data_IF_051496363032
#
_entry.id   IF_051496363032
#
_cell.length_a   1.000
_cell.length_b   1.000
_cell.length_c   1.000
_cell.angle_alpha   90.00
_cell.angle_beta   90.00
_cell.angle_gamma   90.00
#
_symmetry.space_group_name_H-M   'P 1'
#
loop_
_entity.id
_entity.type
_entity.pdbx_description
1 polymer ?
#
# COMPACT_ATOMS: atom_id res chain seq x y z
N UNK A 1 7.85 6.08 -0.09
CA UNK A 1 8.12 6.96 0.90
C UNK A 1 8.46 6.93 1.75
N UNK A 2 9.43 7.44 2.59
CA UNK A 2 9.62 7.10 4.10
C UNK A 2 9.19 8.10 4.74
N UNK A 3 8.87 8.03 6.18
CA UNK A 3 8.72 9.30 6.93
C UNK A 3 9.25 8.46 8.91
N UNK A 4 10.06 9.39 9.15
CA UNK A 4 10.28 9.06 10.97
C UNK A 4 9.15 9.88 11.46
N UNK A 5 8.63 9.25 12.57
CA UNK A 5 8.39 9.83 13.56
C UNK A 5 8.70 10.00 15.27
N UNK A 6 8.24 10.65 15.95
CA UNK A 6 8.23 10.52 17.25
C UNK A 6 7.29 9.48 17.73
N UNK A 7 7.67 9.31 19.30
CA UNK A 7 6.56 8.53 19.96
C UNK A 7 4.88 8.97 20.15
N UNK A 8 5.06 10.37 19.81
CA UNK A 8 3.34 10.89 19.51
C UNK A 8 2.59 11.18 17.99
N UNK A 9 3.61 10.05 17.60
CA UNK A 9 3.22 10.07 15.92
C UNK A 9 3.57 11.48 15.11
N UNK A 10 4.01 12.56 15.87
CA UNK A 10 4.61 13.67 15.00
C UNK A 10 5.81 13.07 13.84
N UNK A 11 5.27 13.20 12.58
CA UNK A 11 6.23 13.66 11.79
C UNK A 11 7.63 14.60 12.04
N UNK A 12 8.73 13.73 11.78
CA UNK A 12 10.31 14.95 12.18
C UNK A 12 10.97 14.65 10.79
N UNK A 13 11.06 13.99 9.63
CA UNK A 13 11.83 13.98 9.00
C UNK A 13 10.85 12.83 7.67
N UNK A 14 10.94 13.01 6.19
CA UNK A 14 10.29 12.70 5.65
C UNK A 14 11.19 12.20 4.06
N UNK A 15 11.31 11.12 3.46
CA UNK A 15 11.94 11.06 2.17
C UNK A 15 11.30 10.57 1.37
N UNK A 16 11.57 10.64 -0.08
CA UNK A 16 10.85 10.37 -1.29
C UNK A 16 12.05 9.96 -1.95
N UNK A 17 11.79 8.53 -1.92
CA UNK A 17 12.59 8.05 -3.51
C UNK A 17 12.04 7.29 -4.64
N UNK A 18 12.29 7.16 -5.56
CA UNK A 18 11.64 5.58 -6.60
C UNK A 18 11.55 4.86 -6.08
N UNK A 19 11.00 4.26 -6.41
CA UNK A 19 11.20 2.60 -6.37
C UNK A 19 11.65 1.34 -7.03
N UNK A 20 12.19 1.93 -8.42
CA UNK A 20 12.95 1.75 -9.17
C UNK A 20 12.82 0.01 -9.46
N UNK A 21 11.10 -0.68 -9.24
CA UNK A 21 10.92 -2.12 -9.74
C UNK A 21 10.77 -2.57 -10.74
N UNK A 22 11.34 -1.76 -11.91
CA UNK A 22 11.75 -2.20 -12.95
C UNK A 22 12.99 -2.81 -13.15
N UNK A 23 13.81 -2.49 -12.00
CA UNK A 23 15.00 -3.58 -12.00
C UNK A 23 14.98 -4.57 -11.32
N UNK A 24 14.07 -4.83 -10.91
CA UNK A 24 13.74 -6.26 -9.88
C UNK A 24 13.27 -6.07 -8.72
N UNK A 25 12.83 -7.07 -8.35
CA UNK A 25 12.10 -7.35 -6.59
C UNK A 25 13.26 -6.94 -5.66
N UNK A 26 14.62 -7.41 -5.95
CA UNK A 26 15.58 -7.41 -4.72
C UNK A 26 16.33 -5.54 -4.76
N UNK A 27 15.97 -5.24 -5.77
CA UNK A 27 16.57 -3.73 -5.63
C UNK A 27 15.69 -3.18 -4.84
N UNK A 28 14.05 -2.78 -4.87
CA UNK A 28 13.09 -2.65 -4.21
C UNK A 28 13.34 -2.85 -2.77
N UNK A 29 14.05 -4.01 -2.57
CA UNK A 29 14.00 -4.19 -0.73
C UNK A 29 15.46 -3.66 -0.65
N UNK A 30 15.92 -3.40 -1.46
CA UNK A 30 17.62 -2.78 -1.22
C UNK A 30 17.53 -0.90 -0.95
N UNK A 31 16.44 -0.55 -1.88
CA UNK A 31 16.13 0.77 -1.96
C UNK A 31 15.04 0.66 -0.39
N UNK A 32 14.85 0.09 0.06
CA UNK A 32 14.09 -0.02 1.41
C UNK A 32 15.02 0.23 2.47
N UNK A 33 15.65 -0.71 2.40
CA UNK A 33 17.06 -0.72 3.89
C UNK A 33 17.55 0.42 3.49
N UNK A 34 18.24 1.04 2.22
CA UNK A 34 18.78 2.05 2.04
C UNK A 34 18.18 3.18 2.53
N UNK A 35 16.70 3.62 2.37
CA UNK A 35 15.81 4.53 2.66
C UNK A 35 15.80 4.72 3.96
N UNK A 36 15.52 3.50 4.59
CA UNK A 36 15.27 3.44 6.23
C UNK A 36 17.12 4.27 7.28
N UNK A 37 17.50 3.43 6.35
CA UNK A 37 19.18 3.74 7.03
C UNK A 37 19.14 5.48 6.89
N UNK A 38 19.56 6.22 5.81
CA UNK A 38 19.65 7.34 5.35
C UNK A 38 18.97 8.45 6.25
N UNK A 39 17.47 7.84 6.28
CA UNK A 39 16.75 8.80 7.18
C UNK A 39 17.24 8.78 8.19
N UNK A 40 17.42 8.12 9.29
CA UNK A 40 18.03 8.08 10.11
C UNK A 40 18.65 8.47 10.43
N UNK A 41 19.91 8.43 9.77
CA UNK A 41 21.35 8.35 9.66
C UNK A 41 21.56 10.07 9.84
N UNK A 42 20.63 10.92 8.27
CA UNK A 42 20.07 12.17 8.24
C UNK A 42 19.53 13.33 9.76
N UNK A 43 18.83 12.13 10.52
CA UNK A 43 18.48 13.15 12.17
C UNK A 43 19.57 12.83 12.72
N UNK A 44 20.92 12.40 13.02
CA UNK A 44 21.65 12.42 13.42
C UNK A 44 21.27 10.81 14.95
N UNK A 45 20.57 10.09 14.24
CA UNK A 45 20.18 8.97 15.09
C UNK A 45 20.58 7.71 14.30
N UNK A 46 20.93 6.71 15.62
CA UNK A 46 21.23 5.06 14.89
C UNK A 46 20.11 4.43 14.21
N UNK A 47 20.36 3.20 13.82
CA UNK A 47 19.31 2.05 13.56
C UNK A 47 18.70 1.72 15.25
N UNK A 48 19.13 1.31 15.99
CA UNK A 48 19.21 1.00 17.60
C UNK A 48 18.37 1.98 18.22
N UNK A 49 17.79 3.24 18.12
CA UNK A 49 16.95 4.09 18.54
C UNK A 49 15.59 4.24 17.82
N UNK A 50 15.70 3.25 17.12
CA UNK A 50 14.33 3.32 16.50
C UNK A 50 13.37 1.88 16.74
N UNK A 51 12.22 2.57 17.18
CA UNK A 51 11.43 1.02 17.97
C UNK A 51 11.08 0.16 17.21
N UNK A 52 10.37 0.85 15.98
CA UNK A 52 9.62 -0.36 14.81
C UNK A 52 9.58 0.74 13.64
N UNK A 53 10.06 -0.60 12.60
CA UNK A 53 9.46 0.34 11.31
C UNK A 53 7.68 -0.69 11.12
N UNK A 54 7.13 0.49 10.54
CA UNK A 54 5.94 -0.20 9.65
C UNK A 54 5.69 0.01 8.04
N UNK A 55 5.66 -0.84 7.49
CA UNK A 55 6.02 -1.14 6.02
C UNK A 55 4.40 -1.04 5.51
N UNK A 56 4.22 -0.22 4.55
CA UNK A 56 2.82 -0.61 3.60
C UNK A 56 3.24 -1.02 2.32
N UNK A 57 3.17 -2.22 1.89
CA UNK A 57 3.36 -2.66 0.64
C UNK A 57 1.84 -3.31 -0.44
N UNK A 58 1.87 -2.84 -1.87
CA UNK A 58 1.26 -3.29 -2.52
C UNK A 58 0.43 -4.88 -2.27
N UNK A 59 -0.49 -5.54 -2.63
CA UNK A 59 -1.06 -7.04 -2.49
C UNK A 59 -1.57 -7.65 -1.57
N UNK A 60 -1.58 -8.72 -0.89
CA UNK A 60 -1.87 -9.23 0.01
C UNK A 60 -0.82 -9.83 0.78
N UNK A 61 -0.57 -9.22 2.31
CA UNK A 61 0.37 -9.67 2.97
C UNK A 61 -0.55 -10.64 4.13
N UNK A 62 0.49 -11.58 4.34
CA UNK A 62 -0.33 -12.91 5.44
C UNK A 62 1.18 -12.92 6.49
N UNK A 63 1.07 -12.79 7.85
CA UNK A 63 2.20 -13.43 8.30
C UNK A 63 3.62 -12.77 8.15
N UNK A 64 3.06 -11.33 7.61
CA UNK A 64 4.80 -10.48 7.00
C UNK A 64 5.58 -11.06 5.83
N UNK A 65 4.49 -11.91 4.98
CA UNK A 65 4.84 -12.53 3.35
C UNK A 65 3.54 -11.70 2.59
N UNK A 66 4.71 -11.01 1.53
CA UNK A 66 3.68 -10.30 0.80
C UNK A 66 3.55 -11.46 -0.93
N UNK A 67 2.34 -11.41 -1.30
CA UNK A 67 1.63 -12.27 -2.68
C UNK A 67 1.22 -11.27 -3.03
N UNK A 68 1.88 -11.49 -4.70
CA UNK A 68 0.79 -10.94 -5.94
C UNK A 68 1.34 -9.53 -6.14
N UNK A 69 2.39 -8.47 -5.15
CA UNK A 69 2.59 -7.59 -5.48
C UNK A 69 3.33 -7.44 -7.15
N UNK A 70 2.65 -7.36 -7.66
CA UNK A 70 3.05 -7.82 -9.36
C UNK A 70 3.94 -5.67 -10.07
N UNK A 71 3.41 -4.72 -9.12
CA UNK A 71 4.22 -3.80 -9.42
C UNK A 71 5.45 -3.76 -8.92
N UNK A 72 5.77 -4.81 -7.74
CA UNK A 72 7.36 -4.57 -7.35
C UNK A 72 7.60 -5.90 -7.56
N UNK A 73 7.35 -6.53 -8.58
CA UNK A 73 7.81 -7.85 -9.15
C UNK A 73 7.76 -9.00 -8.23
N UNK A 74 7.07 -8.80 -7.08
CA UNK A 74 7.01 -9.84 -5.96
C UNK A 74 5.65 -10.73 -6.01
N UNK A 75 5.84 -12.14 -6.46
CA UNK A 75 5.08 -13.70 -6.53
C UNK A 75 4.94 -13.42 -4.81
N UNK A 76 5.53 -14.15 -4.38
CA UNK A 76 6.12 -14.56 -2.81
C UNK A 76 6.97 -13.93 -1.88
N UNK A 77 7.64 -12.61 -1.55
CA UNK A 77 8.53 -12.57 -0.66
C UNK A 77 7.91 -12.71 1.01
N UNK A 78 9.26 -13.06 1.52
CA UNK A 78 8.80 -12.96 3.35
C UNK A 78 9.69 -11.48 3.74
N UNK A 79 8.75 -10.42 3.32
CA UNK A 79 9.79 -9.16 3.55
C UNK A 79 9.90 -8.45 5.16
N UNK A 80 9.10 -9.45 5.61
CA UNK A 80 9.18 -8.62 7.43
C UNK A 80 10.47 -9.41 7.60
N UNK A 81 10.95 -10.24 7.68
CA UNK A 81 11.81 -11.32 7.97
C UNK A 81 13.25 -10.86 7.90
N UNK A 82 13.02 -10.68 5.76
CA UNK A 82 14.08 -10.06 5.67
C UNK A 82 14.47 -8.53 5.63
N UNK A 83 13.57 -7.50 5.91
CA UNK A 83 14.03 -6.41 6.66
C UNK A 83 14.70 -6.86 8.09
N UNK A 84 13.54 -7.60 8.81
CA UNK A 84 13.89 -7.27 10.31
C UNK A 84 16.09 -7.85 10.45
N UNK A 85 16.27 -8.69 9.65
CA UNK A 85 17.77 -9.28 9.41
C UNK A 85 18.76 -8.43 8.86
N UNK A 86 18.55 -7.31 7.94
CA UNK A 86 18.87 -6.52 7.44
C UNK A 86 19.07 -4.96 7.95
N UNK A 87 18.10 -4.89 8.63
CA UNK A 87 17.90 -3.50 9.60
C UNK A 87 18.36 -4.16 11.22
N UNK A 88 17.78 -4.96 11.91
CA UNK A 88 17.96 -5.56 12.87
C UNK A 88 17.46 -4.88 14.26
N UNK A 89 15.63 -4.13 13.77
CA UNK A 89 14.75 -3.34 14.29
C UNK A 89 13.61 -4.16 14.37
N UNK A 90 12.52 -4.23 14.82
CA UNK A 90 11.24 -4.75 14.91
C UNK A 90 10.30 -4.32 13.32
N UNK A 91 9.97 -5.05 12.65
CA UNK A 91 9.61 -4.40 11.50
C UNK A 91 7.96 -4.91 11.40
N UNK A 92 7.11 -4.08 11.28
CA UNK A 92 5.76 -4.82 10.55
C UNK A 92 5.00 -4.24 9.43
N UNK A 93 4.42 -5.41 8.63
CA UNK A 93 3.69 -5.28 7.11
C UNK A 93 2.98 -5.37 6.88
N UNK A 94 1.90 -4.44 6.52
CA UNK A 94 0.87 -4.53 5.57
C UNK A 94 0.40 -4.58 4.60
N UNK A 95 -0.98 -4.42 3.52
CA UNK A 95 -1.40 -3.78 2.65
C UNK A 95 -1.20 -2.20 3.16
N UNK A 96 -0.86 -1.44 2.12
CA UNK A 96 -1.15 -0.04 1.71
C UNK A 96 -2.48 0.59 2.06
N UNK A 97 -3.36 0.06 1.61
CA UNK A 97 -4.80 0.88 1.69
C UNK A 97 -5.09 0.28 2.87
N UNK A 98 -4.64 -0.63 3.44
CA UNK A 98 -5.34 -0.80 5.32
C UNK A 98 -4.39 -0.50 6.28
N UNK A 99 -3.03 0.13 5.92
CA UNK A 99 -2.28 0.86 6.55
C UNK A 99 -3.04 2.63 6.28
N UNK A 100 -3.27 3.06 5.39
CA UNK A 100 -3.82 4.30 4.97
C UNK A 100 -5.31 4.50 5.67
N UNK A 101 -6.12 3.47 5.91
CA UNK A 101 -7.49 2.88 6.27
C UNK A 101 -7.31 3.26 7.86
N UNK A 102 -6.13 2.46 8.43
CA UNK A 102 -5.92 2.53 9.62
C UNK A 102 -5.42 3.97 10.67
N UNK A 103 -4.38 4.32 9.37
CA UNK A 103 -3.85 5.55 10.20
C UNK A 103 -4.42 6.77 9.90
N UNK A 104 -5.91 6.89 8.96
CA UNK A 104 -6.61 7.96 9.25
C UNK A 104 -7.50 7.42 10.56
N UNK A 105 -7.96 6.19 10.31
CA UNK A 105 -9.20 6.50 11.83
C UNK A 105 -8.08 6.42 13.16
N UNK A 106 -6.82 6.24 13.22
CA UNK A 106 -6.41 6.80 14.56
C UNK A 106 -5.73 7.84 14.59
N UNK A 107 -5.22 8.08 13.83
CA UNK A 107 -4.50 9.31 13.66
C UNK A 107 -5.37 10.82 13.87
N UNK A 108 -5.92 10.75 12.77
CA UNK A 108 -7.11 12.31 12.15
C UNK A 108 -8.34 11.69 12.98
N UNK A 109 -8.88 10.72 12.84
CA UNK A 109 -10.47 10.27 13.76
C UNK A 109 -10.01 9.95 15.07
N UNK A 110 -9.18 9.62 15.62
CA UNK A 110 -8.74 9.39 17.13
C UNK A 110 -9.25 8.48 17.09
N UNK A 111 -9.37 7.06 16.66
CA UNK A 111 -10.14 5.89 16.80
C UNK A 111 -12.02 5.93 16.74
N UNK A 112 -12.73 6.81 16.31
CA UNK A 112 -13.79 7.48 17.36
C UNK A 112 -14.59 6.47 16.37
N UNK A 113 -15.19 6.27 15.07
CA UNK A 113 -15.60 5.44 14.15
C UNK A 113 -15.60 4.21 14.56
N UNK A 114 -16.40 3.28 15.17
CA UNK A 114 -16.63 1.74 15.45
C UNK A 114 -16.48 0.78 13.63
N UNK A 115 -16.71 1.29 12.87
CA UNK A 115 -17.05 1.04 11.86
C UNK A 115 -16.45 2.15 10.36
N UNK A 116 -15.36 1.74 9.12
CA UNK A 116 -15.30 2.71 8.41
C UNK A 116 -14.74 1.91 7.40
N UNK A 117 -15.04 2.41 6.35
CA UNK A 117 -14.50 1.60 5.00
C UNK A 117 -13.66 3.29 4.16
N UNK A 118 -12.51 2.75 4.32
CA UNK A 118 -11.51 3.73 3.62
C UNK A 118 -11.37 2.93 2.08
N UNK A 119 -11.74 3.96 0.96
CA UNK A 119 -11.94 3.74 -0.60
C UNK A 119 -10.46 4.65 -0.90
N UNK A 120 -9.91 4.32 -1.51
CA UNK A 120 -8.29 5.15 -2.35
C UNK A 120 -8.28 5.08 -3.79
N UNK A 121 -8.49 5.78 -4.77
CA UNK A 121 -8.37 5.98 -5.54
C UNK A 121 -7.03 6.42 -6.03
N UNK A 122 -6.21 5.63 -7.07
CA UNK A 122 -4.86 5.83 -7.24
C UNK A 122 -4.98 4.96 -8.63
N UNK A 123 -3.76 4.54 -8.93
CA UNK A 123 -3.23 3.83 -9.53
C UNK A 123 -4.28 2.69 -10.56
N UNK A 124 -4.58 1.49 -9.19
CA UNK A 124 -5.30 0.91 -9.30
C UNK A 124 -6.97 1.50 -8.28
N UNK A 125 -7.54 0.86 -7.49
CA UNK A 125 -8.78 1.20 -6.35
C UNK A 125 -8.26 0.32 -5.59
N UNK A 126 -7.89 0.80 -4.18
CA UNK A 126 -7.57 -0.06 -3.46
C UNK A 126 -8.86 0.50 -2.18
N UNK A 127 -8.76 -0.24 -0.92
CA UNK A 127 -9.66 0.39 0.07
C UNK A 127 -9.43 -0.95 1.53
N UNK A 128 -9.59 -0.69 2.72
CA UNK A 128 -9.54 -1.16 3.89
C UNK A 128 -10.88 -0.72 4.83
N UNK A 129 -10.93 -1.87 6.10
CA UNK A 129 -12.16 -2.00 6.87
C UNK A 129 -11.89 -1.93 8.33
N UNK A 130 -11.80 -1.38 9.03
CA UNK A 130 -12.45 -1.48 10.04
C UNK A 130 -13.74 -1.63 10.61
N UNK A 131 -13.67 -2.64 11.61
CA UNK A 131 -14.75 -3.26 11.94
C UNK A 131 -14.80 -3.24 13.51
N UNK A 132 -15.40 -2.42 14.51
CA UNK A 132 -15.73 -2.61 16.23
C UNK A 132 -14.26 -1.91 16.37
N UNK A 133 -13.87 -1.26 15.79
CA UNK A 133 -12.70 -0.13 15.91
C UNK A 133 -11.35 -0.65 15.93
N UNK A 134 -11.52 -2.45 15.14
CA UNK A 134 -10.04 -2.87 14.49
C UNK A 134 -9.92 -2.65 13.06
N UNK A 135 -8.71 -3.05 12.66
CA UNK A 135 -8.56 -3.36 11.32
C UNK A 135 -9.38 -4.75 10.41
N UNK A 136 -10.02 -5.12 9.90
CA UNK A 136 -10.46 -6.22 9.63
C UNK A 136 -9.93 -6.64 8.20
N UNK A 137 -9.02 -7.51 7.83
CA UNK A 137 -8.71 -8.00 7.04
C UNK A 137 -9.26 -9.19 6.57
N UNK A 138 -10.40 -9.71 6.73
CA UNK A 138 -10.91 -11.01 6.38
C UNK A 138 -10.40 -11.96 6.92
N UNK A 139 -10.74 -13.52 6.28
CA UNK A 139 -10.25 -15.19 6.34
C UNK A 139 -9.28 -14.57 5.29
N UNK A 140 -9.17 -14.40 4.17
CA UNK A 140 -8.49 -14.78 3.53
C UNK A 140 -7.10 -13.34 3.32
N UNK A 141 -7.13 -12.35 4.22
CA UNK A 141 -6.51 -11.14 4.38
C UNK A 141 -6.91 -10.35 2.60
N UNK A 142 -7.85 -10.40 2.06
CA UNK A 142 -8.54 -9.85 0.80
C UNK A 142 -9.86 -8.55 1.48
N UNK A 143 -9.93 -8.46 2.69
CA UNK A 143 -10.90 -7.48 2.85
C UNK A 143 -10.46 -6.47 2.72
N UNK A 144 -11.32 -5.03 1.69
CA UNK A 144 -10.97 -3.99 1.13
C UNK A 144 -10.86 -4.31 -0.10
N UNK A 145 -10.49 -5.04 -0.71
CA UNK A 145 -10.27 -5.63 -2.19
C UNK A 145 -11.35 -4.77 -3.17
N UNK A 146 -12.25 -3.73 -2.79
CA UNK A 146 -13.08 -3.67 -3.62
C UNK A 146 -12.90 -3.11 -5.10
N UNK A 147 -12.41 -2.93 -5.68
CA UNK A 147 -11.74 -2.60 -6.59
C UNK A 147 -11.86 -3.74 -7.91
N UNK A 148 -11.99 -4.74 -7.39
CA UNK A 148 -12.34 -5.98 -7.76
C UNK A 148 -13.60 -6.39 -7.84
N UNK A 149 -14.36 -5.70 -7.23
CA UNK A 149 -15.73 -5.87 -7.71
C UNK A 149 -16.09 -5.74 -9.02
N UNK A 150 -16.88 -6.77 -9.39
CA UNK A 150 -17.73 -6.40 -10.91
C UNK A 150 -18.77 -5.09 -10.88
N UNK A 151 -18.97 -4.74 -11.59
CA UNK A 151 -19.96 -3.40 -11.78
C UNK A 151 -20.37 -3.68 -12.86
N UNK A 152 -19.79 -3.90 -13.95
CA UNK A 152 -20.01 -3.86 -15.30
C UNK A 152 -19.94 -5.39 -15.92
N UNK A 153 -20.85 -6.28 -16.02
CA UNK A 153 -20.46 -7.84 -16.56
C UNK A 153 -20.21 -7.72 -17.46
N UNK A 154 -20.55 -6.39 -19.19
CA UNK A 154 -19.81 -6.30 -20.11
C UNK A 154 -18.49 -5.09 -19.98
N UNK A 155 -17.90 -4.46 -18.94
CA UNK A 155 -16.90 -3.66 -19.16
C UNK A 155 -15.88 -4.82 -19.62
N UNK A 156 -14.87 -3.78 -19.89
CA UNK A 156 -13.45 -4.25 -19.99
C UNK A 156 -12.88 -5.25 -19.17
N UNK A 157 -11.56 -6.08 -19.66
CA UNK A 157 -11.54 -6.85 -18.89
C UNK A 157 -9.66 -6.49 -18.67
N UNK A 158 -8.81 -6.28 -17.58
CA UNK A 158 -7.14 -5.53 -17.99
C UNK A 158 -6.73 -6.70 -17.20
N UNK A 159 -5.43 -6.49 -17.72
CA UNK A 159 -4.44 -7.44 -16.96
C UNK A 159 -4.54 -8.19 -15.76
N UNK A 160 -4.87 -6.89 -15.02
CA UNK A 160 -4.70 -7.44 -13.30
C UNK A 160 -5.76 -7.08 -12.54
N UNK A 161 -7.35 -6.61 -13.30
CA UNK A 161 -8.65 -7.05 -12.85
C UNK A 161 -9.62 -7.21 -12.93
N UNK A 162 -10.77 -8.24 -12.67
CA UNK A 162 -11.83 -8.85 -12.86
C UNK A 162 -12.45 -7.92 -14.15
N UNK A 163 -13.14 -8.66 -14.71
CA UNK A 163 -13.95 -8.27 -16.22
C UNK A 163 -14.73 -6.68 -15.77
N UNK A 164 -15.10 -5.76 -15.85
CA UNK A 164 -15.87 -4.27 -15.46
C UNK A 164 -15.38 -4.73 -14.00
N UNK A 165 -14.30 -4.73 -13.49
CA UNK A 165 -14.10 -4.29 -12.12
C UNK A 165 -13.98 -2.85 -11.89
N UNK A 166 -14.80 -2.31 -10.72
CA UNK A 166 -14.67 -1.28 -10.39
C UNK A 166 -13.59 -0.47 -10.68
N UNK A 167 -12.27 -0.78 -10.43
CA UNK A 167 -11.19 -0.43 -10.63
C UNK A 167 -11.18 -0.58 -11.91
N UNK A 168 -11.44 -0.72 -13.01
CA UNK A 168 -11.48 -1.05 -14.34
C UNK A 168 -12.06 -0.13 -14.67
N UNK A 169 -12.80 0.43 -14.03
CA UNK A 169 -13.90 1.59 -14.26
C UNK A 169 -13.23 2.95 -13.72
N UNK A 170 -13.12 3.17 -12.40
CA UNK A 170 -12.77 3.96 -11.33
C UNK A 170 -11.52 4.40 -11.03
N UNK A 171 -11.18 3.49 -11.48
CA UNK A 171 -8.90 4.20 -11.18
C UNK A 171 -8.78 4.99 -11.91
N UNK A 172 -7.28 5.82 -11.89
CA UNK A 172 -6.78 6.65 -12.54
C UNK A 172 -6.59 6.32 -14.21
N UNK A 173 -5.87 4.72 -13.59
CA UNK A 173 -5.46 4.05 -15.61
C UNK A 173 -6.79 3.95 -16.06
N UNK A 174 -8.37 3.55 -15.15
CA UNK A 174 -9.44 3.63 -16.19
C UNK A 174 -9.87 4.85 -16.72
N UNK A 175 -9.83 5.61 -15.50
CA UNK A 175 -10.62 7.15 -16.30
C UNK A 175 -9.65 7.64 -17.56
N UNK A 176 -8.59 7.39 -17.11
CA UNK A 176 -7.40 7.80 -18.27
C UNK A 176 -7.92 7.06 -19.81
N UNK A 177 -7.88 5.85 -19.69
CA UNK A 177 -8.42 5.04 -20.65
C UNK A 177 -9.98 5.41 -21.27
N UNK A 178 -10.88 5.29 -20.34
CA UNK A 178 -12.10 6.00 -21.17
C UNK A 178 -12.02 7.06 -21.85
N UNK A 179 -11.58 8.26 -21.32
CA UNK A 179 -11.45 9.53 -21.65
C UNK A 179 -9.93 9.66 -23.11
N UNK A 180 -9.56 8.51 -23.51
CA UNK A 180 -8.40 8.44 -24.46
C UNK A 180 -9.66 7.70 -25.66
N UNK A 181 -10.28 6.71 -25.34
CA UNK A 181 -11.04 6.04 -26.15
C UNK A 181 -12.56 6.85 -26.56
N UNK A 182 -12.69 7.63 -25.84
CA UNK A 182 -14.22 8.62 -26.52
C UNK A 182 -13.33 10.30 -27.30
N UNK A 183 -12.33 10.67 -27.23
CA UNK A 183 -11.31 11.37 -27.84
C UNK A 183 -11.07 10.43 -28.95
N UNK A 184 -10.15 9.50 -29.33
CA UNK A 184 -10.58 8.45 -30.38
C UNK A 184 -11.67 8.22 -31.28
N UNK A 185 -12.95 8.25 -30.63
CA UNK A 185 -14.20 7.68 -31.13
C UNK A 185 -14.52 9.54 -31.61
N UNK A 186 -14.36 10.47 -31.33
CA UNK A 186 -14.86 11.94 -31.45
C UNK A 186 -16.33 12.08 -31.04
N UNK A 187 -16.13 11.57 -29.38
CA UNK A 187 -17.06 11.94 -28.23
C UNK A 187 -16.57 13.36 -27.79
N UNK A 188 -17.68 14.29 -27.84
CA UNK A 188 -17.22 15.52 -27.41
C UNK A 188 -17.70 15.70 -25.44
#
# INVERSE_FOLDING_TARGET
MAGLFDQSLKLKAKWKIKTKADRGGDVVIDRIVRAARELVEDQGLRMADIRAIGLGVPGVVIKGRVFNAYNLHWDEVAIQSILRRRLRVPVFVDNDCNLFTLGIHRVELKGKPQNMVGAFLGTGFGGGVILNGELFRGHNYAAGEFGQMTIDKNGLKTAHSFRGSLESLASRTGIVRHLRKAVLEGEE
#
